data_IF_005549350506
#
_entry.id   IF_005549350506
#
_cell.length_a   1.000
_cell.length_b   1.000
_cell.length_c   1.000
_cell.angle_alpha   90.00
_cell.angle_beta   90.00
_cell.angle_gamma   90.00
#
_symmetry.space_group_name_H-M   'P 1'
#
loop_
_entity.id
_entity.type
_entity.pdbx_description
1 polymer ?
#
# COMPACT_ATOMS: atom_id res chain seq x y z
N UNK A 1 13.48 -33.65 7.01
CA UNK A 1 14.10 -32.64 6.69
C UNK A 1 13.09 -31.21 7.26
N UNK A 2 13.46 -30.29 8.42
CA UNK A 2 13.09 -29.56 8.66
C UNK A 2 12.70 -28.26 8.03
N UNK A 3 12.12 -27.33 7.53
CA UNK A 3 12.02 -26.32 7.32
C UNK A 3 12.38 -25.27 7.70
N UNK A 4 13.56 -24.83 7.09
CA UNK A 4 14.10 -23.58 7.82
C UNK A 4 13.37 -22.81 7.41
N UNK A 5 12.40 -21.95 9.00
CA UNK A 5 11.77 -21.08 9.06
C UNK A 5 12.61 -19.71 8.77
N UNK A 6 12.34 -18.87 7.11
CA UNK A 6 13.07 -17.42 7.29
C UNK A 6 12.21 -16.68 7.83
N UNK A 7 12.61 -15.86 8.90
CA UNK A 7 12.08 -14.66 9.79
C UNK A 7 11.94 -13.65 8.58
N UNK A 8 10.90 -13.32 8.12
CA UNK A 8 10.40 -12.16 6.96
C UNK A 8 10.86 -11.17 8.12
N UNK A 9 11.64 -9.91 7.79
CA UNK A 9 11.89 -8.60 8.01
C UNK A 9 10.18 -7.84 7.53
N UNK A 10 9.92 -7.32 9.02
CA UNK A 10 9.07 -6.38 8.43
C UNK A 10 9.98 -5.24 7.56
N UNK A 11 9.60 -5.12 6.44
CA UNK A 11 10.29 -3.86 6.22
C UNK A 11 9.14 -2.88 5.88
N UNK A 12 8.85 -2.23 7.46
CA UNK A 12 8.22 -1.33 7.71
C UNK A 12 9.63 0.17 7.01
N UNK A 13 9.42 0.33 5.63
CA UNK A 13 10.34 0.82 5.17
C UNK A 13 9.92 2.49 5.97
N UNK A 14 10.50 2.96 6.96
CA UNK A 14 10.02 4.75 7.42
C UNK A 14 10.54 4.99 6.10
N UNK A 15 9.66 5.97 4.98
CA UNK A 15 10.27 6.67 4.07
C UNK A 15 10.67 7.63 4.69
N UNK A 16 11.91 8.22 4.68
CA UNK A 16 12.28 9.73 5.17
C UNK A 16 11.94 10.32 3.70
N UNK A 17 11.62 11.82 4.24
CA UNK A 17 10.87 12.82 3.28
C UNK A 17 12.22 12.77 1.95
N UNK A 18 13.27 12.22 2.51
CA UNK A 18 14.39 12.88 1.48
C UNK A 18 14.49 11.55 0.33
N UNK A 19 13.38 11.17 0.82
CA UNK A 19 13.14 9.39 -0.37
C UNK A 19 12.21 9.56 -1.36
N UNK A 20 11.30 10.96 -0.62
CA UNK A 20 10.09 11.29 -1.51
C UNK A 20 10.22 12.21 -2.07
N UNK A 21 9.72 12.50 -3.64
CA UNK A 21 10.08 13.88 -4.55
C UNK A 21 9.48 15.03 -3.71
N UNK A 22 9.58 15.94 -3.55
CA UNK A 22 9.22 17.02 -2.85
C UNK A 22 8.21 17.58 -3.69
N UNK A 23 8.20 17.64 -5.36
CA UNK A 23 7.77 18.15 -6.28
C UNK A 23 6.16 16.61 -5.82
N UNK A 24 6.17 16.19 -5.88
CA UNK A 24 5.16 14.83 -5.55
C UNK A 24 4.09 15.45 -4.32
N UNK A 25 4.83 15.37 -2.79
CA UNK A 25 4.33 16.02 -1.87
C UNK A 25 3.42 17.23 -2.08
N UNK A 26 4.42 18.34 -2.98
CA UNK A 26 3.88 19.91 -2.92
C UNK A 26 2.63 19.80 -3.85
N UNK A 27 2.67 18.50 -5.24
CA UNK A 27 1.16 18.36 -5.78
C UNK A 27 0.43 17.93 -5.38
N UNK A 28 0.43 16.88 -4.48
CA UNK A 28 -0.63 16.34 -3.94
C UNK A 28 -1.02 16.95 -2.39
N UNK A 29 -0.48 17.91 -1.93
CA UNK A 29 -0.83 18.73 -0.66
C UNK A 29 -1.67 20.44 -1.46
N UNK A 30 -1.23 20.38 -2.75
CA UNK A 30 -2.30 21.00 -3.47
C UNK A 30 -3.62 20.69 -4.42
N UNK A 31 -3.76 19.71 -4.08
CA UNK A 31 -4.72 18.79 -4.52
C UNK A 31 -6.37 18.97 -3.53
N UNK A 32 -7.42 19.08 -3.84
CA UNK A 32 -8.26 19.42 -2.84
C UNK A 32 -8.63 17.96 -2.17
N UNK A 33 -8.85 17.76 -0.66
CA UNK A 33 -8.99 17.00 0.17
C UNK A 33 -9.87 15.73 -0.78
N UNK A 34 -10.68 15.84 -1.37
CA UNK A 34 -11.89 15.21 -2.01
C UNK A 34 -11.17 14.28 -3.11
N UNK A 35 -10.64 15.33 -3.94
CA UNK A 35 -9.78 14.58 -5.15
C UNK A 35 -8.52 13.71 -4.78
N UNK A 36 -8.13 13.94 -3.73
CA UNK A 36 -6.69 13.02 -2.74
C UNK A 36 -7.50 12.05 -2.37
N UNK A 37 -8.28 11.69 -1.58
CA UNK A 37 -9.63 10.71 -1.00
C UNK A 37 -9.96 9.89 -2.26
N UNK A 38 -10.12 10.54 -3.44
CA UNK A 38 -10.69 9.54 -4.28
C UNK A 38 -9.83 9.07 -4.73
N UNK A 39 -8.61 9.32 -5.20
CA UNK A 39 -7.62 8.98 -5.80
C UNK A 39 -7.00 7.82 -4.95
N UNK A 40 -6.68 7.84 -3.40
CA UNK A 40 -5.81 6.68 -2.61
C UNK A 40 -7.19 5.70 -2.29
N UNK A 41 -8.47 6.10 -2.68
CA UNK A 41 -9.17 4.88 -2.92
C UNK A 41 -9.29 4.33 -4.09
N UNK A 42 -9.33 4.92 -5.09
CA UNK A 42 -8.97 4.13 -6.77
C UNK A 42 -7.36 4.18 -6.89
N UNK A 43 -6.33 4.17 -6.08
CA UNK A 43 -5.25 2.91 -6.05
C UNK A 43 -5.24 1.97 -5.50
N UNK A 44 -6.04 2.20 -4.05
CA UNK A 44 -6.17 1.36 -3.01
C UNK A 44 -6.65 -0.14 -3.77
N UNK A 45 -8.11 -0.02 -4.63
CA UNK A 45 -8.85 -0.59 -5.28
C UNK A 45 -8.14 -1.43 -6.22
N UNK A 46 -7.49 -0.89 -7.16
CA UNK A 46 -6.64 -1.42 -8.22
C UNK A 46 -5.81 -2.19 -7.42
N UNK A 47 -4.73 -1.57 -6.61
CA UNK A 47 -3.62 -2.85 -6.09
C UNK A 47 -4.49 -3.87 -5.41
N UNK A 48 -5.52 -3.98 -4.49
CA UNK A 48 -5.71 -5.44 -4.38
C UNK A 48 -6.86 -5.66 -5.28
N UNK A 49 -7.32 -5.65 -6.28
CA UNK A 49 -8.27 -6.31 -7.73
C UNK A 49 -7.07 -7.07 -7.86
N UNK A 50 -5.40 -6.03 -8.41
CA UNK A 50 -4.43 -7.13 -9.23
C UNK A 50 -3.99 -8.01 -8.36
N UNK A 51 -3.82 -7.93 -6.95
CA UNK A 51 -3.08 -8.77 -5.98
C UNK A 51 -3.90 -9.80 -5.74
N UNK A 52 -5.33 -9.59 -5.36
CA UNK A 52 -6.48 -10.51 -4.91
C UNK A 52 -7.51 -11.09 -6.02
N UNK A 53 -7.47 -10.55 -7.49
CA UNK A 53 -8.62 -11.06 -8.20
C UNK A 53 -9.50 -9.83 -8.06
N UNK A 54 -9.89 -9.11 -6.76
CA UNK A 54 -11.02 -8.71 -6.45
C UNK A 54 -10.71 -7.93 -5.33
N UNK A 55 -12.10 -6.28 -4.96
CA UNK A 55 -11.52 -5.29 -4.02
C UNK A 55 -12.70 -5.87 -2.51
N UNK A 56 -12.45 -6.04 -1.42
CA UNK A 56 -12.97 -6.84 -0.80
C UNK A 56 -14.58 -5.81 -0.08
N UNK A 57 -15.52 -6.48 0.25
CA UNK A 57 -17.02 -5.32 0.03
C UNK A 57 -16.76 -4.89 1.74
N UNK A 58 -15.62 -5.61 2.84
CA UNK A 58 -15.53 -5.29 3.94
C UNK A 58 -13.53 -5.20 3.86
N UNK A 59 -13.15 -3.66 4.22
CA UNK A 59 -11.90 -4.10 4.70
C UNK A 59 -11.44 -4.38 6.12
N UNK A 60 -11.36 -5.81 6.19
CA UNK A 60 -11.08 -6.81 7.17
C UNK A 60 -9.34 -6.08 7.22
N UNK A 61 -8.89 -6.29 8.44
CA UNK A 61 -7.34 -6.12 8.63
C UNK A 61 -7.15 -7.09 7.83
N UNK A 62 -6.87 -7.70 6.45
CA UNK A 62 -6.64 -8.64 6.15
C UNK A 62 -5.01 -8.47 5.59
N UNK A 63 -4.20 -9.47 6.64
CA UNK A 63 -2.72 -9.37 6.20
C UNK A 63 -2.38 -10.17 5.41
N UNK A 64 -2.27 -10.10 4.16
CA UNK A 64 -1.99 -10.43 2.92
C UNK A 64 -0.58 -11.04 3.20
N UNK A 65 -0.53 -12.28 3.85
CA UNK A 65 0.91 -13.26 3.26
C UNK A 65 0.75 -13.56 2.04
N UNK A 66 1.94 -13.36 1.08
CA UNK A 66 2.02 -14.52 -0.07
C UNK A 66 2.28 -15.51 0.42
N UNK A 67 1.49 -16.53 -0.50
CA UNK A 67 2.26 -18.19 -0.33
C UNK A 67 3.66 -18.18 -0.82
N UNK A 68 4.86 -18.14 -0.11
CA UNK A 68 6.27 -18.50 -0.67
C UNK A 68 5.78 -19.63 -1.36
#
# INVERSE_FOLDING_TARGET
MEPKVRKMAMVVNRVKMEDEDELDVLFWLNQPVLARLETVVSLRKNYFTWLNGSFPDKIVKAVNRRKL
#
